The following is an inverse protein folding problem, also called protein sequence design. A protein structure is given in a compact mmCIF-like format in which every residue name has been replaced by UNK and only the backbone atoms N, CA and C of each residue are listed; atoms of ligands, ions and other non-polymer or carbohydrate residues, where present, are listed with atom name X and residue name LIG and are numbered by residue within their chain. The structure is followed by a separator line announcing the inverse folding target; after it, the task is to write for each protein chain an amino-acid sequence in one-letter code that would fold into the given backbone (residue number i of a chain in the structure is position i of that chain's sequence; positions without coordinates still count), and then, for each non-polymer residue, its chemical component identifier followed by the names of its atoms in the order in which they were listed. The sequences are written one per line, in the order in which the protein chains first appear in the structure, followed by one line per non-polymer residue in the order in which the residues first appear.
data_IF_307019436889
#
_entry.id   IF_307019436889
#
_cell.length_a   1.000
_cell.length_b   1.000
_cell.length_c   1.000
_cell.angle_alpha   90.00
_cell.angle_beta   90.00
_cell.angle_gamma   90.00
#
_symmetry.space_group_name_H-M   'P 1'
#
loop_
_entity.id
_entity.type
_entity.pdbx_description
1 polymer ?
#
# COMPACT_ATOMS: atom_id res chain seq x y z
N UNK A 1 7.47 -11.93 4.49
CA UNK A 1 7.29 -10.81 5.68
C UNK A 1 6.69 -10.26 6.58
N UNK A 2 6.03 -10.59 7.19
CA UNK A 2 5.19 -9.51 7.70
C UNK A 2 5.65 -8.00 8.33
N UNK A 3 5.45 -7.20 7.56
CA UNK A 3 5.73 -5.93 8.00
C UNK A 3 4.69 -5.05 9.23
N UNK A 4 5.46 -5.02 10.18
CA UNK A 4 4.83 -5.50 11.93
C UNK A 4 4.76 -3.47 12.04
N UNK A 5 5.46 -2.91 11.25
CA UNK A 5 5.18 -1.43 12.00
C UNK A 5 4.02 -0.45 10.83
N UNK A 6 3.61 -1.11 9.40
CA UNK A 6 3.00 -0.68 8.95
C UNK A 6 1.17 -1.72 8.90
N UNK A 7 1.77 -2.86 8.93
CA UNK A 7 0.40 -3.40 9.23
C UNK A 7 -0.85 -3.30 10.31
N UNK A 8 -0.40 -2.63 11.73
CA UNK A 8 -1.67 -1.96 12.66
C UNK A 8 -2.42 -0.76 11.97
N UNK A 9 -1.16 -0.30 11.58
CA UNK A 9 -1.82 1.29 11.12
C UNK A 9 -2.63 1.40 9.96
N UNK A 10 -2.59 0.12 8.99
CA UNK A 10 -3.51 0.44 7.71
C UNK A 10 -4.71 -0.73 7.68
N UNK A 11 -4.69 -1.63 8.77
CA UNK A 11 -5.19 -2.93 9.01
C UNK A 11 -6.74 -2.00 9.33
N UNK A 12 -7.82 -2.82 8.43
CA UNK A 12 -9.04 -2.11 8.41
C UNK A 12 -9.55 -1.14 7.38
N UNK A 13 -8.34 -0.69 6.70
CA UNK A 13 -8.72 0.58 5.79
C UNK A 13 -9.50 0.06 4.54
N UNK A 14 -10.44 0.40 3.87
CA UNK A 14 -10.87 -0.07 2.09
C UNK A 14 -10.21 0.84 1.60
N UNK A 15 -9.45 0.34 0.50
CA UNK A 15 -9.11 0.85 -0.47
C UNK A 15 -10.47 1.35 -1.70
N UNK A 16 -10.01 2.85 -1.36
CA UNK A 16 -11.63 3.87 -2.83
C UNK A 16 -10.88 3.54 -4.06
N UNK A 17 -9.84 3.86 -4.48
CA UNK A 17 -9.17 3.97 -5.65
C UNK A 17 -7.75 3.72 -5.80
N UNK A 18 -7.41 3.95 -6.68
CA UNK A 18 -6.15 3.55 -7.19
C UNK A 18 -5.58 4.45 -8.80
N UNK A 19 -4.36 4.57 -8.83
CA UNK A 19 -4.10 5.65 -9.61
C UNK A 19 -2.66 5.45 -9.59
N UNK A 20 -1.75 5.34 -10.63
CA UNK A 20 -0.50 4.97 -11.17
C UNK A 20 0.24 6.58 -11.82
N UNK A 21 1.05 7.08 -11.35
CA UNK A 21 1.43 7.85 -12.03
C UNK A 21 3.17 8.19 -11.96
N UNK A 22 3.88 8.13 -13.12
CA UNK A 22 5.14 8.58 -13.26
C UNK A 22 5.99 7.00 -12.19
N UNK A 23 5.76 6.40 -12.65
CA UNK A 23 6.35 5.45 -11.52
C UNK A 23 5.48 5.03 -10.14
N UNK A 24 5.09 5.07 -9.86
CA UNK A 24 4.34 5.79 -8.49
C UNK A 24 2.89 4.84 -8.38
N UNK A 25 2.55 4.13 -7.31
CA UNK A 25 0.84 3.79 -7.14
C UNK A 25 0.70 4.52 -6.39
N UNK A 26 -0.31 5.22 -6.19
CA UNK A 26 -1.31 5.94 -5.48
C UNK A 26 -2.64 5.32 -4.65
N UNK A 27 -2.38 4.97 -3.58
CA UNK A 27 -4.00 4.09 -2.99
C UNK A 27 -4.50 4.80 -2.42
N UNK A 28 -5.85 5.35 -2.35
CA UNK A 28 -6.25 5.81 -1.28
C UNK A 28 -7.45 5.43 -0.91
N UNK A 29 -7.74 5.35 0.20
CA UNK A 29 -8.83 4.54 1.15
C UNK A 29 -10.24 5.68 1.68
N UNK A 30 -10.71 5.16 2.12
CA UNK A 30 -11.82 5.36 2.56
C UNK A 30 -11.93 6.92 3.29
N UNK A 31 -10.75 6.23 4.14
CA UNK A 31 -10.55 7.51 5.31
C UNK A 31 -10.41 8.79 4.79
N UNK A 32 -9.65 8.82 3.63
CA UNK A 32 -8.76 9.87 2.99
C UNK A 32 -7.18 9.59 3.14
N UNK A 33 -7.10 8.60 3.67
CA UNK A 33 -5.81 8.28 3.71
C UNK A 33 -5.27 8.13 2.62
N UNK A 34 -3.51 8.10 1.93
CA UNK A 34 -3.23 7.43 0.78
C UNK A 34 -2.10 6.73 1.27
N UNK A 35 -1.95 5.97 0.72
CA UNK A 35 -0.67 4.60 0.41
C UNK A 35 0.01 5.11 -0.82
N UNK A 36 1.07 5.87 -0.60
CA UNK A 36 2.22 5.69 -1.90
C UNK A 36 3.14 5.19 -2.37
N UNK A 37 3.40 4.18 -2.95
CA UNK A 37 4.59 3.42 -3.55
C UNK A 37 5.09 3.61 -4.63
N UNK A 38 6.96 3.64 -4.56
CA UNK A 38 7.73 3.66 -5.39
C UNK A 38 7.76 2.47 -6.35
N UNK A 39 7.31 2.26 -7.57
CA UNK A 39 7.25 0.49 -8.01
C UNK A 39 8.33 0.72 -8.76
N UNK A 40 9.10 -0.23 -9.02
CA UNK A 40 9.82 -0.92 -9.96
C UNK A 40 9.40 -1.59 -10.60
N UNK A 41 7.94 -1.75 -10.88
CA UNK A 41 7.34 -2.63 -12.09
C UNK A 41 6.14 -2.05 -12.23
N UNK A 42 5.12 -2.17 -13.30
CA UNK A 42 3.64 -1.42 -13.46
C UNK A 42 2.99 -2.64 -12.57
N UNK A 43 1.91 -2.07 -11.83
CA UNK A 43 0.67 -2.57 -11.12
C UNK A 43 -0.37 -2.92 -12.27
N UNK A 44 -1.12 -4.04 -12.02
CA UNK A 44 -2.09 -4.30 -12.75
C UNK A 44 -3.20 -4.96 -12.17
N UNK A 45 -3.30 -5.33 -10.72
CA UNK A 45 -4.13 -5.62 -9.93
C UNK A 45 -5.32 -5.15 -10.00
N UNK A 46 -6.70 -5.29 -9.63
CA UNK A 46 -7.86 -4.45 -9.51
C UNK A 46 -8.09 -4.80 -7.69
N UNK A 47 -7.99 -3.99 -7.14
CA UNK A 47 -7.87 -4.30 -5.54
C UNK A 47 -8.77 -2.81 -4.82
N UNK A 48 -9.84 -2.07 -6.05
CA UNK A 48 -11.27 -0.96 -4.75
C UNK A 48 -11.71 -2.10 -4.43
N UNK A 49 -12.50 -1.39 -3.42
CA UNK A 49 -13.11 -1.81 -2.62
C UNK A 49 -12.85 -2.87 -1.69
N UNK A 50 -11.80 -3.26 -1.89
CA UNK A 50 -11.00 -4.58 -0.96
C UNK A 50 -10.51 -4.18 0.78
N UNK A 51 -10.55 -4.39 1.65
CA UNK A 51 -10.03 -4.06 3.12
C UNK A 51 -8.89 -4.93 3.08
N UNK A 52 -8.09 -3.84 3.69
CA UNK A 52 -6.43 -4.51 3.77
C UNK A 52 -6.65 -5.19 5.33
N UNK A 53 -6.41 -6.32 5.54
CA UNK A 53 -5.50 -7.22 6.13
C UNK A 53 -4.29 -6.59 6.97
N UNK A 54 -3.20 -7.00 6.10
CA UNK A 54 -1.73 -6.97 6.39
C UNK A 54 -0.85 -6.80 5.40
N UNK A 55 -0.18 -6.21 5.47
CA UNK A 55 1.09 -5.77 4.86
C UNK A 55 2.38 -6.64 4.84
N UNK A 56 2.48 -7.08 3.29
CA UNK A 56 4.11 -8.31 4.04
C UNK A 56 5.28 -7.42 2.98
N UNK A 57 6.23 -7.66 3.42
CA UNK A 57 7.79 -7.07 2.77
C UNK A 57 8.57 -8.03 2.81
N UNK A 58 9.23 -8.14 1.61
CA UNK A 58 10.86 -8.89 1.62
C UNK A 58 11.42 -8.66 0.66
N UNK A 59 12.43 -7.80 1.07
CA UNK A 59 13.26 -7.14 -0.12
C UNK A 59 12.51 -5.99 -0.75
N UNK A 60 12.50 -6.20 -2.32
CA UNK A 60 11.72 -5.47 -3.07
C UNK A 60 9.93 -6.07 -3.80
N UNK A 61 9.69 -6.94 -3.01
CA UNK A 61 8.50 -7.68 -2.73
C UNK A 61 7.67 -6.79 -1.59
N UNK A 62 6.58 -6.25 -2.44
CA UNK A 62 5.52 -6.19 -0.93
C UNK A 62 4.31 -6.47 -1.63
N UNK A 63 3.73 -7.05 -0.75
CA UNK A 63 2.40 -7.86 -1.18
C UNK A 63 1.32 -6.98 0.01
N UNK A 64 -0.13 -6.45 -0.38
CA UNK A 64 -1.32 -6.08 0.71
C UNK A 64 -2.22 -7.32 0.86
N UNK A 65 -2.01 -7.85 1.76
CA UNK A 65 -3.22 -9.32 1.64
C UNK A 65 -4.55 -8.39 2.29
N UNK A 66 -5.91 -9.03 1.54
CA UNK A 66 -6.75 -8.64 1.87
C UNK A 66 -7.98 -9.38 3.08
N UNK A 67 -9.32 -9.00 3.77
CA UNK A 67 -9.74 -9.57 4.15
C UNK A 67 -10.55 -10.98 3.39
N UNK A 68 -10.79 -10.49 2.10
CA UNK A 68 -11.44 -11.37 1.46
C UNK A 68 -10.21 -12.70 1.05
N UNK A 69 -9.08 -12.72 1.30
CA UNK A 69 -7.85 -13.51 1.54
C UNK A 69 -7.02 -13.39 -0.43
N UNK A 70 -7.56 -12.32 -0.75
CA UNK A 70 -6.77 -12.16 -2.12
C UNK A 70 -5.52 -11.36 -1.46
N UNK A 71 -4.52 -11.20 -2.83
CA UNK A 71 -3.34 -10.52 -2.07
C UNK A 71 -3.19 -9.70 -3.48
N UNK A 72 -2.61 -8.11 -3.44
CA UNK A 72 -2.25 -7.22 -4.19
C UNK A 72 -0.62 -7.60 -4.24
N UNK A 73 0.34 -8.11 -5.48
CA UNK A 73 1.58 -8.22 -5.47
C UNK A 73 2.43 -6.75 -5.70
N UNK A 74 3.07 -5.77 -4.99
CA UNK A 74 3.61 -5.04 -6.10
C UNK A 74 5.46 -4.74 -5.87
N UNK A 75 5.98 -4.67 -6.77
CA UNK A 75 7.02 -4.63 -6.84
C UNK A 75 7.88 -3.29 -6.60
N UNK A 76 8.74 -2.80 -5.64
CA UNK A 76 9.14 -1.64 -4.81
C UNK A 76 10.60 -1.28 -6.10
N UNK A 77 10.30 0.22 -5.99
CA UNK A 77 11.50 0.52 -6.94
C UNK A 77 12.44 0.09 -6.43
N UNK A 78 12.70 0.73 -5.38
CA UNK A 78 13.56 0.36 -3.55
C UNK A 78 13.40 -0.73 -2.62
N UNK A 79 14.38 -1.25 -1.76
CA UNK A 79 13.77 -2.07 -0.69
C UNK A 79 13.68 -1.21 0.64
N UNK A 80 13.99 0.19 0.46
CA UNK A 80 13.76 1.00 1.86
C UNK A 80 13.17 2.06 0.71
N UNK A 81 12.32 3.15 1.29
CA UNK A 81 12.02 4.53 0.91
C UNK A 81 11.26 4.42 -0.07
N UNK A 82 10.19 3.83 -0.22
CA UNK A 82 9.25 3.50 -1.59
C UNK A 82 8.40 3.59 -1.09
N UNK A 83 7.88 3.28 0.23
CA UNK A 83 6.38 3.20 0.97
C UNK A 83 6.39 4.57 1.82
N UNK A 84 5.35 5.26 1.47
CA UNK A 84 4.76 6.51 2.42
C UNK A 84 3.27 6.17 2.66
N UNK A 85 3.17 6.31 4.01
CA UNK A 85 1.22 6.32 4.04
C UNK A 85 1.45 7.93 5.39
N UNK A 86 0.49 8.78 4.21
CA UNK A 86 -0.38 9.96 5.15
C UNK A 86 -1.46 9.83 5.25
N UNK A 87 -2.31 10.58 6.18
CA UNK A 87 -3.88 10.93 6.41
C UNK A 87 -4.47 11.79 6.04
N UNK A 88 -5.99 11.95 6.09
CA UNK A 88 -6.09 13.03 5.22
C UNK A 88 -5.80 14.22 5.55
N UNK A 89 -5.52 14.93 6.59
CA UNK A 89 -4.84 15.77 6.36
C UNK A 89 -3.46 15.95 5.87
N UNK A 90 -3.14 15.29 5.36
CA UNK A 90 -1.64 14.97 5.00
C UNK A 90 -0.06 14.75 6.05
N UNK A 91 -0.72 14.49 6.97
CA UNK A 91 0.39 13.87 7.98
C UNK A 91 1.00 12.47 7.70
N UNK A 92 2.01 12.37 8.05
CA UNK A 92 2.88 11.18 7.57
C UNK A 92 2.14 10.07 8.86
N UNK A 93 2.23 9.29 8.39
CA UNK A 93 1.52 7.89 9.35
C UNK A 93 2.48 7.06 8.90
N UNK A 94 3.15 7.05 8.34
CA UNK A 94 4.59 5.96 7.95
C UNK A 94 5.27 6.11 6.69
N UNK A 95 6.67 5.65 7.24
CA UNK A 95 7.74 6.22 5.95
C UNK A 95 8.32 4.75 5.93
N UNK A 96 8.93 4.49 5.00
CA UNK A 96 10.35 3.50 5.11
C UNK A 96 11.02 3.90 3.61
#
# INVERSE_FOLDING_TARGET
MLNRKLTPIIAGRTVKRVAQIEGALRIEFDDGSILKIKMGAPFTDSIAGRKVKKALQKGTEFDLEFEDKSKAKIVLAEETSSVMLRNKAGELEYAD
#
